data_IF_193790970902
#
_entry.id   IF_193790970902
#
_cell.length_a   1.000
_cell.length_b   1.000
_cell.length_c   1.000
_cell.angle_alpha   90.00
_cell.angle_beta   90.00
_cell.angle_gamma   90.00
#
_symmetry.space_group_name_H-M   'P 1'
#
loop_
_entity.id
_entity.type
_entity.pdbx_description
1 polymer ?
#
# COMPACT_ATOMS: atom_id res chain seq x y z
N UNK A 1 -6.68 12.38 -53.32
CA UNK A 1 -8.16 13.12 -53.71
C UNK A 1 -9.31 12.15 -52.89
N UNK A 2 -10.10 12.72 -52.13
CA UNK A 2 -11.38 12.59 -51.30
C UNK A 2 -10.91 12.42 -49.61
N UNK A 3 -11.69 12.90 -48.69
CA UNK A 3 -12.58 14.21 -48.72
C UNK A 3 -12.63 14.46 -47.14
N UNK A 4 -12.72 15.42 -46.19
CA UNK A 4 -12.98 15.65 -44.70
C UNK A 4 -14.15 14.85 -44.11
N UNK A 5 -14.65 14.46 -43.16
CA UNK A 5 -15.63 14.89 -42.58
C UNK A 5 -14.71 15.02 -40.74
N UNK A 6 -15.41 16.41 -40.37
CA UNK A 6 -15.26 16.77 -39.27
C UNK A 6 -16.32 17.20 -38.45
N UNK A 7 -16.65 16.26 -37.25
CA UNK A 7 -17.71 16.88 -36.34
C UNK A 7 -16.94 17.49 -35.19
N UNK A 8 -18.07 18.49 -34.71
CA UNK A 8 -17.65 19.78 -33.67
C UNK A 8 -19.48 19.70 -32.97
N UNK A 9 -18.94 20.42 -31.82
CA UNK A 9 -20.05 20.46 -30.78
C UNK A 9 -20.42 19.86 -29.45
N UNK A 10 -20.10 20.28 -28.25
CA UNK A 10 -20.50 21.73 -27.45
C UNK A 10 -20.24 21.96 -26.26
N UNK A 11 -19.99 22.95 -25.78
CA UNK A 11 -19.47 23.45 -24.73
C UNK A 11 -20.43 23.86 -23.82
N UNK A 12 -21.16 23.86 -22.82
CA UNK A 12 -22.55 24.50 -21.83
C UNK A 12 -21.61 24.77 -20.91
N UNK A 13 -21.39 26.29 -20.41
CA UNK A 13 -21.12 26.64 -19.40
C UNK A 13 -22.31 27.45 -19.06
N UNK A 14 -22.04 27.10 -17.16
CA UNK A 14 -23.22 27.91 -16.56
C UNK A 14 -22.79 28.32 -15.56
N UNK A 15 -23.08 30.12 -15.84
CA UNK A 15 -22.21 31.21 -14.80
C UNK A 15 -23.36 31.37 -14.14
N UNK A 16 -23.71 31.49 -12.49
CA UNK A 16 -24.85 32.98 -11.91
C UNK A 16 -24.30 33.04 -10.75
N UNK A 17 -23.94 34.72 -10.65
CA UNK A 17 -24.86 35.83 -10.48
C UNK A 17 -25.03 36.00 -9.37
N UNK A 18 -24.59 37.48 -8.83
CA UNK A 18 -24.19 37.93 -7.98
C UNK A 18 -25.27 38.88 -7.13
N UNK A 19 -25.34 38.85 -5.88
CA UNK A 19 -25.76 40.01 -5.20
C UNK A 19 -26.94 39.97 -4.01
N UNK A 20 -27.22 40.84 -3.44
CA UNK A 20 -25.92 41.97 -2.37
C UNK A 20 -26.89 42.08 -0.98
N UNK A 21 -26.12 43.21 -0.21
CA UNK A 21 -26.86 44.04 0.97
C UNK A 21 -26.70 43.85 2.52
N UNK A 22 -26.10 45.32 3.01
CA UNK A 22 -26.10 45.19 4.41
C UNK A 22 -26.50 46.48 4.92
N UNK A 23 -26.47 46.20 6.21
CA UNK A 23 -26.79 47.72 7.08
C UNK A 23 -28.21 48.09 7.77
N UNK A 24 -28.08 48.89 8.52
CA UNK A 24 -27.93 48.85 10.23
C UNK A 24 -28.70 48.58 11.18
N UNK A 25 -28.38 49.25 12.29
CA UNK A 25 -29.31 48.55 13.84
C UNK A 25 -30.24 50.15 14.11
N UNK A 26 -30.57 49.03 15.69
CA UNK A 26 -31.26 50.59 16.54
C UNK A 26 -30.95 49.81 17.58
N UNK A 27 -30.70 50.42 18.71
CA UNK A 27 -30.53 50.24 20.48
C UNK A 27 -32.12 50.38 20.92
N UNK A 28 -32.16 49.62 22.21
CA UNK A 28 -33.49 49.79 23.45
C UNK A 28 -33.74 48.40 24.16
N UNK A 29 -32.71 49.03 25.84
CA UNK A 29 -32.93 48.35 26.63
C UNK A 29 -34.24 49.43 27.61
N UNK A 30 -34.88 49.00 29.00
CA UNK A 30 -34.80 48.08 29.21
C UNK A 30 -36.41 47.81 29.98
N UNK A 31 -36.26 46.66 30.53
CA UNK A 31 -38.08 46.47 31.19
C UNK A 31 -37.62 45.17 32.39
N UNK A 32 -37.45 45.18 33.40
CA UNK A 32 -37.61 44.19 34.66
C UNK A 32 -38.82 44.51 34.70
N UNK A 33 -39.81 43.43 34.87
CA UNK A 33 -39.94 43.27 36.38
C UNK A 33 -40.87 41.51 36.41
N UNK A 34 -41.16 41.33 37.81
CA UNK A 34 -42.03 40.55 38.48
C UNK A 34 -41.10 38.73 38.24
N UNK A 35 -40.64 38.17 39.65
CA UNK A 35 -40.99 36.62 39.84
C UNK A 35 -42.13 36.60 40.43
N UNK A 36 -42.38 35.62 39.19
CA UNK A 36 -43.68 34.43 39.61
C UNK A 36 -42.83 33.42 40.06
N UNK A 37 -43.71 32.62 40.35
CA UNK A 37 -43.41 31.14 41.18
C UNK A 37 -43.48 30.12 39.66
N UNK A 38 -41.92 29.44 39.67
CA UNK A 38 -41.26 28.78 38.92
C UNK A 38 -42.29 27.43 39.11
N UNK A 39 -42.96 27.34 37.65
CA UNK A 39 -43.38 25.82 37.69
C UNK A 39 -42.71 25.20 36.77
N UNK A 40 -41.86 24.22 37.40
CA UNK A 40 -41.01 23.34 36.66
C UNK A 40 -41.46 23.20 35.21
N UNK A 41 -41.51 23.58 34.31
CA UNK A 41 -41.42 23.57 32.49
C UNK A 41 -40.77 22.77 32.55
N UNK A 42 -41.16 21.31 32.21
CA UNK A 42 -40.32 20.01 31.68
C UNK A 42 -39.28 20.89 30.40
N UNK A 43 -37.36 20.48 30.76
CA UNK A 43 -37.01 20.55 29.78
C UNK A 43 -37.50 20.02 28.53
N UNK A 44 -37.14 20.95 27.24
CA UNK A 44 -37.22 20.77 26.38
C UNK A 44 -36.31 19.10 26.33
N UNK A 45 -36.74 17.98 25.39
CA UNK A 45 -35.93 16.89 25.20
C UNK A 45 -35.07 17.46 24.06
N UNK A 46 -34.26 17.62 24.68
CA UNK A 46 -33.16 17.96 23.79
C UNK A 46 -32.66 16.10 23.18
N UNK A 47 -33.39 15.98 21.55
CA UNK A 47 -33.17 14.28 21.03
C UNK A 47 -31.49 14.22 21.53
N UNK A 48 -32.14 12.68 21.93
CA UNK A 48 -30.61 12.51 22.03
C UNK A 48 -29.60 12.24 21.10
N UNK A 49 -29.48 12.91 19.82
CA UNK A 49 -28.86 12.78 18.84
C UNK A 49 -27.21 11.93 19.33
N UNK A 50 -26.98 10.99 19.17
CA UNK A 50 -26.16 9.61 19.44
C UNK A 50 -24.86 10.34 18.21
N UNK A 51 -24.02 10.58 19.03
CA UNK A 51 -22.25 10.77 18.25
C UNK A 51 -21.76 9.38 18.07
N UNK A 52 -22.15 9.87 15.94
CA UNK A 52 -21.99 8.24 15.86
C UNK A 52 -20.03 8.23 15.11
N UNK A 53 -19.21 7.81 15.85
CA UNK A 53 -17.70 7.52 15.92
C UNK A 53 -17.93 6.12 14.40
N UNK A 54 -17.03 6.81 13.86
CA UNK A 54 -16.70 5.25 12.97
C UNK A 54 -15.04 5.61 12.52
N UNK A 55 -14.59 4.45 12.67
CA UNK A 55 -12.85 4.15 12.43
C UNK A 55 -13.27 3.21 11.01
N UNK A 56 -12.37 4.26 9.87
CA UNK A 56 -12.49 3.57 8.95
C UNK A 56 -11.41 2.51 8.51
N UNK A 57 -11.51 1.58 7.09
CA UNK A 57 -10.70 0.24 7.61
C UNK A 57 -9.08 0.65 7.92
N UNK A 58 -8.52 -0.25 8.22
CA UNK A 58 -7.38 0.02 8.30
C UNK A 58 -6.61 -0.94 7.45
N UNK A 59 -5.57 0.08 6.71
CA UNK A 59 -4.93 -0.41 5.05
C UNK A 59 -3.66 -0.37 5.43
N UNK A 60 -3.18 -1.07 5.17
CA UNK A 60 -1.36 -1.31 4.83
C UNK A 60 -0.83 0.30 3.81
N UNK A 61 0.13 0.94 4.19
CA UNK A 61 -0.05 1.76 3.96
C UNK A 61 1.18 1.82 2.71
N UNK A 62 0.72 2.20 1.76
CA UNK A 62 0.94 1.30 0.07
C UNK A 62 1.02 -0.07 -0.01
N UNK A 63 -0.04 -0.65 0.45
CA UNK A 63 -0.07 -2.38 0.52
C UNK A 63 -1.95 -2.45 0.58
N UNK A 64 -2.99 -1.47 0.19
CA UNK A 64 -3.95 -1.95 0.30
C UNK A 64 -4.86 -2.53 1.25
N UNK A 65 -6.15 -2.80 0.72
CA UNK A 65 -6.59 -4.17 2.26
C UNK A 65 -6.53 -5.50 2.52
N UNK A 66 -5.82 -5.98 1.55
CA UNK A 66 -5.13 -7.15 1.40
C UNK A 66 -4.65 -7.95 2.34
N UNK A 67 -4.66 -9.50 2.50
CA UNK A 67 -3.39 -9.98 2.92
C UNK A 67 -2.03 -9.39 2.44
N UNK A 68 -0.87 -9.23 3.18
CA UNK A 68 0.35 -9.38 3.22
C UNK A 68 0.86 -9.40 3.53
N UNK A 69 1.92 -10.90 2.99
CA UNK A 69 3.11 -10.88 3.49
C UNK A 69 4.27 -10.82 3.75
N UNK A 70 5.15 -10.52 4.68
CA UNK A 70 5.90 -10.19 5.01
C UNK A 70 7.19 -11.14 5.99
N UNK A 71 8.25 -11.18 5.84
CA UNK A 71 9.34 -11.68 6.77
C UNK A 71 9.49 -11.33 8.16
N UNK A 72 9.77 -12.79 8.92
CA UNK A 72 9.27 -12.39 10.34
C UNK A 72 10.11 -12.26 10.93
N UNK A 73 11.48 -11.45 10.64
CA UNK A 73 12.35 -10.95 11.49
C UNK A 73 12.26 -9.40 11.31
N UNK A 74 11.70 -8.44 11.60
CA UNK A 74 12.26 -6.95 11.79
C UNK A 74 10.97 -6.78 10.71
N UNK A 75 9.75 -7.08 9.76
CA UNK A 75 9.15 -6.27 9.15
C UNK A 75 7.85 -5.39 9.57
N UNK A 76 8.19 -4.00 9.73
CA UNK A 76 7.54 -2.63 10.12
C UNK A 76 6.59 -2.71 9.04
N UNK A 77 5.34 -2.91 9.46
CA UNK A 77 4.55 -2.12 8.59
C UNK A 77 3.60 -1.21 8.90
N UNK A 78 3.45 -0.31 8.32
CA UNK A 78 2.89 1.24 8.63
C UNK A 78 1.50 0.89 7.90
N UNK A 79 0.63 0.90 8.81
CA UNK A 79 -1.32 0.63 8.64
C UNK A 79 -1.32 2.07 8.76
N UNK A 80 -2.40 2.37 7.55
CA UNK A 80 -3.79 3.95 8.04
C UNK A 80 -4.89 3.87 7.94
N UNK A 81 -5.80 4.92 8.58
CA UNK A 81 -7.10 4.42 9.21
C UNK A 81 -7.64 6.07 8.65
N UNK A 82 -9.08 6.13 8.30
CA UNK A 82 -9.82 7.42 8.64
C UNK A 82 -10.33 7.22 9.85
N UNK A 83 -10.34 8.53 10.05
CA UNK A 83 -10.91 9.10 11.53
C UNK A 83 -12.51 9.95 10.92
N UNK A 84 -13.70 9.40 11.18
CA UNK A 84 -14.84 10.40 11.33
C UNK A 84 -15.14 10.39 12.93
N UNK A 85 -15.39 11.08 13.20
CA UNK A 85 -16.25 11.75 14.26
C UNK A 85 -17.40 12.72 13.83
N UNK A 86 -18.68 12.67 14.19
CA UNK A 86 -19.84 14.14 13.96
C UNK A 86 -20.07 13.97 15.36
N UNK A 87 -20.32 15.15 15.90
CA UNK A 87 -20.20 16.00 16.88
C UNK A 87 -20.99 17.13 16.77
N UNK A 88 -21.78 17.61 17.38
CA UNK A 88 -22.34 18.77 18.02
C UNK A 88 -21.68 19.47 19.20
N UNK A 89 -20.48 20.22 18.69
CA UNK A 89 -19.31 20.82 19.56
C UNK A 89 -17.89 20.35 19.21
N UNK A 90 -17.19 20.52 20.25
CA UNK A 90 -16.15 20.01 20.39
C UNK A 90 -16.12 18.43 20.43
N UNK A 91 -15.28 17.88 19.35
CA UNK A 91 -14.60 16.39 19.14
C UNK A 91 -13.77 16.53 20.38
N UNK A 92 -14.06 15.00 20.84
CA UNK A 92 -13.42 13.99 22.25
C UNK A 92 -12.56 13.68 21.60
N UNK A 93 -11.46 13.96 22.34
CA UNK A 93 -9.99 13.40 22.12
C UNK A 93 -9.74 12.20 22.20
N UNK A 94 -10.08 11.09 21.32
CA UNK A 94 -10.10 9.76 21.54
C UNK A 94 -8.58 9.53 21.66
N UNK A 95 -8.49 8.14 22.95
CA UNK A 95 -7.23 7.51 23.23
C UNK A 95 -7.58 6.24 22.31
N UNK A 96 -6.37 5.95 21.67
CA UNK A 96 -6.38 5.00 20.23
C UNK A 96 -5.10 4.07 20.93
N UNK A 97 -5.26 3.02 20.82
CA UNK A 97 -4.47 1.85 20.48
C UNK A 97 -4.30 1.03 19.43
N UNK A 98 -3.06 0.29 18.92
CA UNK A 98 -3.33 -0.36 17.89
C UNK A 98 -3.27 -1.86 18.55
N UNK A 99 -4.46 -3.00 18.34
CA UNK A 99 -4.42 -4.36 18.95
C UNK A 99 -4.39 -5.56 18.08
N UNK A 100 -3.51 -6.36 18.40
CA UNK A 100 -3.36 -7.45 17.60
C UNK A 100 -3.87 -8.43 17.84
N UNK A 101 -3.93 -9.54 17.19
CA UNK A 101 -4.42 -11.11 17.41
C UNK A 101 -3.46 -11.93 17.00
N UNK A 102 -3.10 -12.69 17.74
CA UNK A 102 -2.15 -13.92 16.70
C UNK A 102 -2.80 -15.37 16.65
N UNK A 103 -3.09 -15.23 15.37
CA UNK A 103 -3.78 -16.72 15.05
C UNK A 103 -5.49 -16.81 15.52
N UNK A 104 -6.22 -17.50 16.02
CA UNK A 104 -7.16 -17.56 16.67
C UNK A 104 -7.01 -16.62 18.11
N UNK A 105 -6.24 -16.46 18.40
CA UNK A 105 -5.77 -15.78 19.97
C UNK A 105 -6.70 -14.63 20.57
N UNK A 106 -6.73 -14.30 21.73
CA UNK A 106 -7.23 -12.87 21.78
C UNK A 106 -6.90 -11.36 21.36
N UNK A 107 -7.29 -10.83 21.11
CA UNK A 107 -6.86 -9.13 21.15
C UNK A 107 -6.36 -8.77 22.10
N UNK A 108 -4.85 -8.30 21.92
CA UNK A 108 -4.01 -7.80 22.85
C UNK A 108 -3.77 -6.26 22.81
N UNK A 109 -3.47 -5.07 23.35
CA UNK A 109 -3.14 -3.87 22.98
C UNK A 109 -1.91 -3.93 22.70
N UNK A 110 -1.23 -3.15 22.01
CA UNK A 110 0.43 -2.90 21.44
C UNK A 110 0.67 -1.86 22.15
N UNK A 111 2.14 -1.80 22.06
CA UNK A 111 2.60 -0.26 22.76
C UNK A 111 3.09 0.78 21.89
N UNK A 112 3.09 0.23 20.17
CA UNK A 112 2.62 0.99 18.82
C UNK A 112 1.65 2.29 19.37
N UNK A 113 2.62 3.49 19.14
CA UNK A 113 1.85 4.82 19.17
C UNK A 113 1.00 4.76 17.72
N UNK A 114 -0.44 5.33 18.08
CA UNK A 114 -1.49 5.41 17.05
C UNK A 114 -0.94 7.29 16.74
N UNK A 115 -0.31 7.61 15.59
CA UNK A 115 -0.39 9.19 15.29
C UNK A 115 -1.45 9.63 14.70
N UNK A 116 -1.75 11.21 14.62
CA UNK A 116 -2.48 12.06 13.52
C UNK A 116 -2.16 12.53 13.04
N UNK A 117 -2.50 12.88 11.56
CA UNK A 117 -2.10 14.32 11.40
C UNK A 117 -3.46 14.97 10.24
N UNK A 118 -3.16 15.36 9.16
CA UNK A 118 -3.82 16.21 8.48
C UNK A 118 -4.64 14.82 7.24
N UNK A 119 -3.92 13.92 7.35
CA UNK A 119 -3.85 12.71 6.19
C UNK A 119 -4.86 11.76 6.74
N UNK A 120 -4.72 11.69 8.10
CA UNK A 120 -5.78 10.93 8.97
C UNK A 120 -4.86 9.98 10.16
N UNK A 121 -5.50 8.85 10.75
CA UNK A 121 -4.41 8.26 11.55
C UNK A 121 -3.06 7.22 11.03
N UNK A 122 -2.34 7.09 11.37
CA UNK A 122 -1.22 6.73 10.79
C UNK A 122 -0.40 5.58 12.37
N UNK A 123 -0.57 4.04 11.92
CA UNK A 123 0.24 3.41 13.00
C UNK A 123 1.30 2.69 12.51
N UNK A 124 3.00 2.36 12.91
CA UNK A 124 3.62 1.35 12.64
C UNK A 124 3.45 0.26 13.75
N UNK A 125 3.29 -1.18 12.91
CA UNK A 125 3.05 -2.37 13.37
C UNK A 125 4.62 -2.58 14.49
N UNK A 126 4.35 -3.30 15.69
CA UNK A 126 5.77 -3.57 16.15
C UNK A 126 6.44 -4.68 15.82
N UNK A 127 7.76 -4.77 15.11
CA UNK A 127 8.29 -5.59 14.89
C UNK A 127 8.39 -7.06 15.21
N UNK A 128 7.64 -7.58 14.41
CA UNK A 128 7.45 -9.49 14.80
C UNK A 128 8.98 -10.40 14.95
N UNK A 129 8.93 -11.18 15.52
CA UNK A 129 9.85 -12.68 14.90
C UNK A 129 9.43 -13.96 14.95
N UNK A 130 9.12 -14.25 13.98
CA UNK A 130 8.90 -15.44 13.46
C UNK A 130 9.23 -16.60 14.46
N UNK A 131 9.59 -16.83 15.83
CA UNK A 131 10.17 -17.94 16.26
C UNK A 131 9.22 -19.11 16.51
N UNK A 132 10.24 -20.88 16.33
CA UNK A 132 9.73 -21.63 16.52
C UNK A 132 9.27 -22.03 14.86
N UNK A 133 8.96 -23.98 14.55
CA UNK A 133 9.10 -24.50 13.71
C UNK A 133 7.78 -23.86 12.44
N UNK A 134 7.15 -23.29 12.88
CA UNK A 134 5.85 -22.11 12.18
C UNK A 134 6.52 -21.63 10.66
N UNK A 135 5.97 -22.53 9.44
CA UNK A 135 6.56 -21.88 8.23
C UNK A 135 5.94 -20.33 8.18
N UNK A 136 4.89 -20.47 8.76
CA UNK A 136 4.32 -19.08 8.87
C UNK A 136 3.29 -18.37 9.91
N UNK A 137 3.09 -17.56 10.29
CA UNK A 137 2.31 -16.81 11.53
C UNK A 137 1.07 -15.83 10.98
N UNK A 138 -0.14 -15.99 10.43
CA UNK A 138 -0.76 -14.41 10.45
C UNK A 138 -1.06 -13.91 11.94
N UNK A 139 -1.07 -12.80 11.94
CA UNK A 139 -1.31 -11.79 12.81
C UNK A 139 -2.64 -10.58 12.42
N UNK A 140 -3.40 -10.37 12.94
CA UNK A 140 -4.42 -9.67 12.74
C UNK A 140 -4.37 -8.44 13.44
N UNK A 141 -4.60 -7.27 12.59
CA UNK A 141 -4.49 -5.53 13.56
C UNK A 141 -5.56 -4.90 13.80
N UNK A 142 -6.03 -4.13 14.37
CA UNK A 142 -6.93 -2.94 14.26
C UNK A 142 -6.59 -1.70 15.32
N UNK A 143 -7.07 -0.57 15.05
CA UNK A 143 -7.30 0.12 15.55
C UNK A 143 -8.54 -0.25 16.43
N UNK A 144 -8.22 0.38 18.44
CA UNK A 144 -9.47 0.35 19.11
C UNK A 144 -9.50 1.50 19.63
N UNK A 145 -10.34 2.30 20.11
CA UNK A 145 -10.90 3.62 20.68
C UNK A 145 -10.78 2.93 22.58
N UNK A 146 -10.54 3.40 23.54
CA UNK A 146 -10.63 3.22 24.42
C UNK A 146 -12.75 3.82 24.43
N UNK A 147 -13.31 3.66 25.85
CA UNK A 147 -14.67 4.03 25.73
C UNK A 147 -14.10 5.63 26.30
N UNK A 148 -15.37 6.66 26.03
CA UNK A 148 -15.06 7.73 25.69
C UNK A 148 -16.32 8.64 26.30
N UNK A 149 -16.23 10.19 26.34
CA UNK A 149 -17.66 10.71 27.25
C UNK A 149 -18.25 11.34 25.90
N UNK A 150 -19.31 11.29 25.39
CA UNK A 150 -19.82 12.25 24.27
C UNK A 150 -21.33 12.60 24.44
N UNK A 151 -21.65 13.77 23.66
CA UNK A 151 -23.08 14.85 24.21
C UNK A 151 -24.28 13.39 25.10
N UNK A 152 -24.02 12.61 24.99
CA UNK A 152 -25.57 11.34 24.83
C UNK A 152 -24.86 10.62 26.81
N UNK A 153 -23.71 10.68 26.66
CA UNK A 153 -22.78 10.35 27.78
C UNK A 153 -21.61 9.46 27.81
N UNK A 154 -21.70 8.04 28.42
CA UNK A 154 -20.52 7.56 28.12
C UNK A 154 -20.85 6.47 26.85
N UNK A 155 -20.06 6.75 25.70
CA UNK A 155 -19.52 5.87 24.72
C UNK A 155 -18.80 4.57 24.66
N UNK A 156 -19.03 3.80 24.44
CA UNK A 156 -18.27 2.50 24.39
C UNK A 156 -17.46 2.45 23.61
N UNK A 157 -16.03 1.58 23.62
CA UNK A 157 -14.83 1.41 22.72
C UNK A 157 -14.86 1.28 21.19
N UNK A 158 -14.97 1.93 20.35
CA UNK A 158 -14.94 1.78 18.62
C UNK A 158 -13.84 0.96 18.59
N UNK A 159 -14.03 0.07 16.96
CA UNK A 159 -13.14 -0.54 16.32
C UNK A 159 -12.75 -0.40 14.96
N UNK A 160 -11.67 -0.57 14.66
CA UNK A 160 -11.57 -0.73 12.85
C UNK A 160 -11.93 -2.12 12.62
N UNK A 161 -12.00 -2.23 11.27
CA UNK A 161 -11.89 -3.57 10.32
C UNK A 161 -10.78 -3.78 10.69
N UNK A 162 -10.65 -5.49 11.10
CA UNK A 162 -9.08 -6.00 10.97
C UNK A 162 -8.41 -6.01 9.65
N UNK A 163 -7.19 -5.57 9.99
CA UNK A 163 -6.11 -5.96 8.59
C UNK A 163 -5.14 -7.33 8.90
N UNK A 164 -5.10 -8.07 7.95
CA UNK A 164 -4.19 -9.54 8.36
C UNK A 164 -2.81 -9.56 7.48
N UNK A 165 -1.91 -9.49 8.37
CA UNK A 165 -0.22 -9.31 7.71
C UNK A 165 0.01 -10.88 7.97
N UNK A 166 0.86 -11.92 7.21
CA UNK A 166 1.83 -13.11 7.33
C UNK A 166 2.71 -12.56 7.73
N UNK A 167 3.28 -13.09 8.91
CA UNK A 167 4.60 -13.22 9.16
C UNK A 167 5.32 -14.37 8.79
N UNK A 168 6.23 -14.46 7.38
CA UNK A 168 6.54 -15.86 7.12
C UNK A 168 8.18 -16.43 7.54
N UNK A 169 8.30 -17.30 8.13
CA UNK A 169 9.54 -17.67 9.01
C UNK A 169 10.08 -18.13 7.82
N UNK A 170 11.44 -17.11 7.05
CA UNK A 170 12.76 -17.62 6.53
C UNK A 170 13.79 -18.46 6.75
N UNK A 171 13.67 -18.47 8.29
CA UNK A 171 14.51 -19.67 9.16
C UNK A 171 13.54 -21.19 8.29
N UNK A 172 12.70 -21.18 8.26
CA UNK A 172 12.26 -22.44 7.79
C UNK A 172 11.89 -22.62 6.48
N UNK A 173 12.32 -21.74 5.45
CA UNK A 173 12.86 -21.78 3.99
C UNK A 173 13.39 -22.99 4.07
N UNK A 174 13.18 -23.94 3.01
CA UNK A 174 14.24 -24.94 2.28
C UNK A 174 13.78 -24.91 0.92
N UNK A 175 14.93 -25.64 0.04
CA UNK A 175 15.20 -25.63 -1.25
C UNK A 175 15.44 -24.60 -2.24
N UNK A 176 14.10 -24.29 -3.44
CA UNK A 176 13.87 -23.41 -4.10
C UNK A 176 13.55 -21.93 -3.49
N UNK A 177 12.79 -21.52 -2.69
CA UNK A 177 12.69 -20.75 -1.46
C UNK A 177 13.66 -20.49 -1.10
N UNK A 178 14.46 -21.11 0.02
CA UNK A 178 15.15 -20.36 0.35
C UNK A 178 17.12 -20.30 -0.61
N UNK A 179 16.65 -20.45 -1.46
CA UNK A 179 17.45 -20.27 -2.94
C UNK A 179 17.02 -18.78 -3.21
N UNK A 180 15.73 -18.71 -3.51
CA UNK A 180 14.95 -16.95 -3.86
C UNK A 180 15.69 -16.69 -3.13
N UNK A 181 15.08 -16.48 -1.85
CA UNK A 181 15.28 -16.05 -0.58
C UNK A 181 16.51 -15.30 -0.47
N UNK A 182 17.66 -15.88 -0.61
CA UNK A 182 18.94 -15.46 -0.33
C UNK A 182 19.09 -14.57 -1.45
N UNK A 183 18.97 -14.78 -2.83
CA UNK A 183 19.17 -14.20 -3.47
C UNK A 183 18.88 -12.86 -3.85
N UNK A 184 17.66 -12.71 -3.47
CA UNK A 184 17.10 -11.79 -3.41
C UNK A 184 16.52 -10.58 -1.82
N UNK A 185 16.94 -11.23 -1.00
CA UNK A 185 17.30 -10.23 0.57
C UNK A 185 18.01 -9.44 0.50
N UNK A 186 19.74 -9.42 -0.19
CA UNK A 186 20.15 -8.16 -0.17
C UNK A 186 19.66 -7.44 -0.56
N UNK A 187 18.72 -7.24 -1.13
CA UNK A 187 17.41 -6.47 -1.82
C UNK A 187 16.29 -6.10 -1.36
N UNK A 188 15.72 -7.14 -0.64
CA UNK A 188 14.19 -7.09 -0.49
C UNK A 188 13.81 -7.96 0.31
N UNK A 189 14.94 -7.16 1.60
CA UNK A 189 15.14 -7.80 3.13
C UNK A 189 13.72 -8.18 3.43
N UNK A 190 12.75 -7.69 3.49
CA UNK A 190 10.97 -7.60 4.50
C UNK A 190 10.21 -8.81 3.66
N UNK A 191 10.74 -9.04 2.12
CA UNK A 191 9.96 -10.00 1.23
C UNK A 191 9.87 -11.23 1.14
N UNK A 192 8.90 -11.45 1.75
CA UNK A 192 8.22 -13.09 1.99
C UNK A 192 8.44 -13.78 0.30
N UNK A 193 8.90 -15.13 0.67
CA UNK A 193 9.06 -16.18 -0.69
C UNK A 193 8.00 -17.53 -0.55
N UNK A 194 7.32 -17.85 -1.76
CA UNK A 194 6.46 -18.93 -1.61
C UNK A 194 6.80 -19.41 -2.82
N UNK A 195 7.05 -20.58 -2.72
CA UNK A 195 7.04 -21.32 -4.18
C UNK A 195 5.53 -21.87 -4.70
N UNK A 196 4.94 -21.78 -5.83
CA UNK A 196 3.04 -21.61 -5.88
C UNK A 196 3.57 -22.75 -7.18
N UNK A 197 2.21 -22.94 -7.58
CA UNK A 197 1.93 -23.44 -8.56
C UNK A 197 1.28 -22.00 -9.63
N UNK A 198 1.76 -21.26 -10.61
CA UNK A 198 1.27 -20.58 -11.41
C UNK A 198 0.77 -21.08 -12.23
N UNK A 199 0.57 -22.04 -12.68
CA UNK A 199 -0.13 -22.86 -14.19
C UNK A 199 0.55 -22.73 -15.06
N UNK A 200 1.84 -22.63 -14.90
CA UNK A 200 3.02 -22.44 -16.24
C UNK A 200 2.88 -21.28 -17.30
N UNK A 201 2.13 -19.92 -16.73
CA UNK A 201 1.89 -18.59 -17.24
C UNK A 201 2.89 -17.48 -17.29
N UNK A 202 3.44 -17.92 -15.94
CA UNK A 202 4.69 -17.02 -15.29
C UNK A 202 5.72 -17.47 -14.78
N UNK A 203 6.70 -17.62 -14.49
CA UNK A 203 8.33 -18.34 -13.75
C UNK A 203 8.05 -17.68 -12.50
N UNK A 204 7.50 -16.46 -12.17
CA UNK A 204 7.23 -15.73 -11.09
C UNK A 204 6.27 -14.56 -11.58
N UNK A 205 5.34 -14.24 -9.73
CA UNK A 205 4.75 -12.65 -10.11
C UNK A 205 4.83 -12.35 -8.61
N UNK A 206 4.65 -11.26 -8.90
CA UNK A 206 4.53 -9.62 -7.63
C UNK A 206 3.40 -9.25 -7.51
N UNK A 207 2.65 -9.13 -6.75
CA UNK A 207 1.02 -8.37 -6.66
C UNK A 207 1.88 -7.10 -5.74
N UNK A 208 1.33 -6.18 -6.39
CA UNK A 208 1.64 -4.81 -5.59
C UNK A 208 1.19 -4.70 -4.37
N UNK A 209 1.82 -4.51 -3.25
CA UNK A 209 1.11 -4.36 -2.35
C UNK A 209 1.78 -5.94 -1.16
N UNK A 210 2.02 -6.72 -2.05
CA UNK A 210 1.71 -7.98 -0.90
C UNK A 210 3.10 -8.66 -0.42
N UNK A 211 3.78 -8.21 -0.39
CA UNK A 211 5.28 -8.26 0.26
C UNK A 211 5.49 -9.49 -0.12
N UNK A 212 4.90 -10.28 -1.38
CA UNK A 212 5.09 -11.48 -1.61
C UNK A 212 6.12 -11.98 -2.67
N UNK A 213 6.87 -12.26 -3.01
CA UNK A 213 7.71 -12.84 -4.26
C UNK A 213 6.73 -14.46 -4.51
N UNK A 214 5.80 -14.87 -5.44
CA UNK A 214 5.65 -15.92 -5.64
C UNK A 214 5.96 -16.71 -7.22
N UNK A 215 6.98 -17.66 -6.85
CA UNK A 215 8.12 -18.22 -7.71
C UNK A 215 7.38 -19.98 -8.40
N UNK A 216 6.71 -20.00 -9.34
CA UNK A 216 6.53 -21.26 -10.05
C UNK A 216 7.47 -22.26 -9.56
N UNK A 217 6.96 -23.55 -9.53
CA UNK A 217 8.11 -24.56 -8.91
C UNK A 217 8.74 -25.40 -10.16
N UNK A 218 8.50 -24.87 -11.43
CA UNK A 218 9.31 -24.98 -12.95
C UNK A 218 10.53 -24.64 -12.66
N UNK A 219 10.90 -23.48 -12.19
CA UNK A 219 11.83 -22.85 -11.90
C UNK A 219 12.98 -23.35 -11.19
N UNK A 220 12.49 -24.42 -10.40
CA UNK A 220 13.49 -25.54 -9.82
C UNK A 220 13.69 -26.49 -10.42
N UNK A 221 13.59 -26.84 -11.68
CA UNK A 221 13.26 -28.02 -12.65
C UNK A 221 14.19 -27.78 -14.13
N UNK A 222 14.75 -28.72 -14.52
CA UNK A 222 15.02 -28.78 -15.77
C UNK A 222 16.43 -27.77 -16.33
N UNK A 223 16.14 -27.42 -17.30
CA UNK A 223 16.88 -26.21 -17.72
C UNK A 223 17.19 -25.16 -16.91
N UNK A 224 15.57 -24.37 -16.63
CA UNK A 224 15.37 -23.17 -15.48
C UNK A 224 16.01 -23.42 -13.81
N UNK A 225 16.19 -25.07 -13.59
CA UNK A 225 16.79 -24.49 -12.23
C UNK A 225 18.48 -24.41 -12.12
N UNK A 226 18.98 -23.72 -13.28
CA UNK A 226 20.47 -23.39 -13.26
C UNK A 226 20.76 -21.94 -12.42
N UNK A 227 21.62 -22.34 -11.47
CA UNK A 227 21.58 -21.09 -10.69
C UNK A 227 21.57 -19.18 -11.10
N UNK A 228 21.95 -19.34 -12.11
CA UNK A 228 22.07 -18.09 -12.63
C UNK A 228 20.55 -17.49 -13.11
N UNK A 229 19.79 -18.39 -13.17
CA UNK A 229 18.36 -18.49 -14.39
C UNK A 229 17.49 -17.89 -12.65
N UNK A 230 17.31 -19.07 -11.67
CA UNK A 230 16.93 -18.74 -10.72
C UNK A 230 17.11 -17.22 -9.96
N UNK A 231 18.16 -16.94 -9.88
CA UNK A 231 18.74 -15.51 -9.31
C UNK A 231 18.23 -14.63 -10.18
N UNK A 232 18.45 -14.79 -11.50
CA UNK A 232 18.14 -13.84 -11.91
C UNK A 232 15.89 -13.65 -12.42
N UNK A 233 15.29 -14.28 -11.66
CA UNK A 233 13.62 -14.67 -11.79
C UNK A 233 13.99 -13.87 -10.29
N UNK A 234 14.63 -14.32 -9.34
CA UNK A 234 14.34 -13.74 -8.07
C UNK A 234 14.95 -12.11 -8.13
N UNK A 235 15.86 -11.79 -8.69
CA UNK A 235 15.95 -10.44 -8.80
C UNK A 235 14.81 -9.61 -9.52
N UNK A 236 14.60 -10.46 -10.58
CA UNK A 236 13.15 -9.69 -11.60
C UNK A 236 11.74 -9.28 -10.27
N UNK A 237 11.71 -10.27 -9.73
CA UNK A 237 10.68 -9.89 -8.82
C UNK A 237 10.72 -9.31 -7.58
N UNK A 238 11.96 -9.45 -6.87
CA UNK A 238 12.33 -7.69 -6.55
C UNK A 238 12.39 -6.82 -7.02
N UNK A 239 12.86 -6.44 -8.14
CA UNK A 239 12.34 -5.66 -9.03
C UNK A 239 11.11 -5.22 -9.05
N UNK A 240 9.93 -5.82 -9.20
CA UNK A 240 8.71 -5.51 -8.82
C UNK A 240 8.43 -4.86 -7.69
N UNK A 241 8.80 -5.38 -6.95
CA UNK A 241 8.64 -5.00 -5.18
C UNK A 241 9.41 -3.48 -5.48
N UNK A 242 10.73 -3.28 -5.60
CA UNK A 242 11.13 -2.18 -5.66
C UNK A 242 10.87 -0.63 -6.58
N UNK A 243 10.31 -1.38 -7.50
CA UNK A 243 9.16 -0.12 -8.37
C UNK A 243 8.36 0.18 -7.41
N UNK A 244 7.47 -0.65 -6.64
CA UNK A 244 6.40 -0.66 -6.22
C UNK A 244 6.77 0.81 -4.73
N UNK A 245 7.80 0.26 -4.08
CA UNK A 245 8.15 0.89 -2.68
C UNK A 245 8.75 2.62 -2.94
N UNK A 246 9.96 2.50 -3.99
CA UNK A 246 10.48 3.18 -3.80
C UNK A 246 9.48 4.67 -4.46
N UNK A 247 8.48 4.29 -5.09
CA UNK A 247 7.32 5.11 -5.58
C UNK A 247 6.63 5.18 -4.41
N UNK A 248 6.78 5.39 -2.85
CA UNK A 248 5.96 5.73 -2.20
C UNK A 248 5.29 4.27 -1.74
N UNK A 249 4.63 3.23 -2.24
CA UNK A 249 4.06 2.24 -2.45
C UNK A 249 2.43 2.57 -2.86
N UNK A 250 2.08 3.82 -3.49
CA UNK A 250 0.80 4.54 -2.93
C UNK A 250 -0.03 3.92 -4.70
N UNK A 251 -1.04 4.34 -4.22
CA UNK A 251 -1.82 3.98 -6.17
C UNK A 251 -1.14 5.55 -7.04
N UNK A 252 -0.92 6.89 -6.38
CA UNK A 252 -0.46 7.88 -6.73
C UNK A 252 0.68 7.25 -6.89
N UNK A 253 1.76 6.46 -6.58
CA UNK A 253 2.93 6.14 -6.52
C UNK A 253 2.93 5.42 -7.77
N UNK A 254 2.17 4.66 -7.91
CA UNK A 254 2.18 3.52 -8.89
C UNK A 254 2.18 4.25 -10.26
N UNK A 255 0.65 5.33 -10.34
CA UNK A 255 0.97 6.13 -11.44
C UNK A 255 2.41 6.77 -11.82
N UNK A 256 2.82 7.40 -10.73
CA UNK A 256 4.50 7.98 -11.39
C UNK A 256 5.40 6.85 -11.61
N UNK A 257 5.55 6.22 -11.04
CA UNK A 257 6.02 4.89 -11.41
C UNK A 257 6.19 4.21 -12.77
N UNK A 258 4.94 3.90 -13.35
CA UNK A 258 4.51 3.78 -14.80
C UNK A 258 4.97 4.37 -16.01
N UNK A 259 4.83 5.93 -15.51
CA UNK A 259 5.13 7.19 -16.24
C UNK A 259 6.59 7.03 -16.50
N UNK A 260 7.33 7.07 -15.46
CA UNK A 260 8.79 6.97 -15.23
C UNK A 260 9.24 5.42 -15.99
N UNK A 261 8.81 4.32 -15.91
CA UNK A 261 8.91 3.00 -16.40
C UNK A 261 8.84 3.39 -17.91
N UNK A 262 7.67 3.63 -18.40
CA UNK A 262 7.74 4.30 -19.70
C UNK A 262 8.50 5.37 -20.12
N UNK A 263 8.81 6.26 -20.00
CA UNK A 263 10.07 6.97 -20.25
C UNK A 263 11.29 6.80 -20.65
N UNK A 264 11.52 5.82 -19.70
CA UNK A 264 12.97 5.18 -19.77
C UNK A 264 13.27 3.48 -19.96
N UNK A 265 12.11 3.06 -20.30
CA UNK A 265 12.04 1.32 -21.03
C UNK A 265 11.33 1.11 -21.63
N UNK A 266 10.90 2.34 -22.61
CA UNK A 266 9.92 2.42 -23.60
C UNK A 266 10.69 1.77 -24.81
N UNK A 267 11.57 2.38 -25.09
CA UNK A 267 13.19 2.40 -26.25
C UNK A 267 13.55 1.23 -26.09
N UNK A 268 13.49 0.08 -27.26
CA UNK A 268 13.78 -1.11 -27.01
C UNK A 268 15.01 -1.15 -28.01
N UNK A 269 16.41 -1.33 -27.23
CA UNK A 269 17.56 -1.01 -28.36
C UNK A 269 17.68 -2.49 -29.24
N UNK A 270 17.26 -3.13 -30.46
CA UNK A 270 17.41 -4.30 -30.71
C UNK A 270 19.19 -4.81 -31.11
N UNK A 271 19.44 -3.36 -31.08
CA UNK A 271 21.14 -3.86 -31.32
C UNK A 271 22.15 -2.75 -31.31
N UNK A 272 22.09 -2.46 -29.74
CA UNK A 272 22.56 -1.34 -28.60
C UNK A 272 23.69 -1.82 -28.96
N UNK A 273 24.20 -0.57 -29.14
CA UNK A 273 26.09 -0.28 -29.14
C UNK A 273 26.31 -0.26 -27.96
N UNK A 274 27.09 -1.68 -27.25
CA UNK A 274 26.92 -1.81 -25.51
C UNK A 274 25.80 -2.55 -25.14
N UNK A 275 25.04 -3.31 -25.93
CA UNK A 275 24.42 -4.09 -25.59
C UNK A 275 24.47 -5.34 -25.04
N UNK A 276 24.48 -5.56 -23.57
CA UNK A 276 24.56 -7.26 -23.22
C UNK A 276 23.75 -8.07 -22.80
N UNK A 277 23.61 -9.20 -23.28
CA UNK A 277 22.68 -9.87 -22.71
C UNK A 277 22.17 -11.15 -23.84
N UNK A 278 21.35 -12.00 -24.12
CA UNK A 278 20.82 -13.31 -24.58
C UNK A 278 20.23 -12.56 -25.62
N UNK A 279 20.09 -12.45 -26.95
CA UNK A 279 19.67 -11.83 -28.05
C UNK A 279 18.47 -12.79 -28.75
N UNK A 280 17.33 -13.01 -27.42
CA UNK A 280 15.73 -13.61 -27.97
C UNK A 280 15.11 -12.32 -28.47
N UNK A 281 14.06 -12.67 -29.58
CA UNK A 281 13.08 -11.65 -29.69
C UNK A 281 12.12 -11.01 -28.96
N UNK A 282 11.98 -10.23 -28.71
CA UNK A 282 10.99 -9.74 -27.94
C UNK A 282 9.86 -10.24 -27.45
N UNK A 283 9.48 -10.61 -26.54
CA UNK A 283 7.61 -10.52 -26.41
C UNK A 283 6.86 -9.73 -27.34
N UNK A 284 6.26 -9.17 -28.00
CA UNK A 284 5.44 -8.05 -28.33
C UNK A 284 4.69 -7.12 -27.20
N UNK A 285 4.18 -7.56 -26.25
CA UNK A 285 3.86 -7.17 -25.54
C UNK A 285 4.53 -6.90 -24.15
N UNK A 286 5.47 -6.66 -24.26
CA UNK A 286 6.79 -6.41 -23.12
C UNK A 286 5.94 -5.27 -22.16
N UNK A 287 5.47 -5.13 -20.91
CA UNK A 287 5.63 -3.57 -20.61
C UNK A 287 6.47 -2.82 -20.12
N UNK A 288 6.94 -1.88 -20.61
CA UNK A 288 7.75 -0.91 -19.91
C UNK A 288 8.33 -1.03 -18.43
N UNK A 289 7.31 -1.64 -17.21
CA UNK A 289 7.62 -1.79 -15.96
C UNK A 289 8.35 -3.55 -16.29
N UNK A 290 7.61 -4.52 -16.75
CA UNK A 290 8.80 -5.97 -17.17
C UNK A 290 9.89 -5.71 -17.77
N UNK A 291 9.92 -4.91 -18.35
CA UNK A 291 11.65 -4.69 -18.92
C UNK A 291 12.17 -3.93 -17.84
N UNK A 292 11.77 -2.79 -17.27
CA UNK A 292 12.43 -2.03 -16.38
C UNK A 292 13.44 -3.40 -15.31
N UNK A 293 12.21 -4.00 -14.49
CA UNK A 293 12.81 -5.78 -14.17
C UNK A 293 13.19 -6.45 -14.39
N UNK A 294 13.35 -6.47 -15.51
CA UNK A 294 14.35 -7.54 -16.56
C UNK A 294 15.54 -6.93 -16.82
N UNK A 295 15.82 -5.68 -17.01
CA UNK A 295 17.17 -4.65 -16.36
C UNK A 295 17.90 -4.86 -15.34
N UNK A 296 16.56 -5.09 -14.46
CA UNK A 296 17.04 -4.66 -12.80
C UNK A 296 17.94 -6.47 -12.67
N UNK A 297 17.38 -7.21 -13.04
CA UNK A 297 17.90 -8.72 -12.64
C UNK A 297 19.30 -8.67 -13.33
N UNK A 298 19.75 -8.26 -14.68
CA UNK A 298 20.54 -7.99 -15.75
C UNK A 298 21.41 -7.65 -15.42
N UNK A 299 21.33 -5.90 -14.66
CA UNK A 299 21.84 -5.44 -13.76
C UNK A 299 22.84 -5.95 -12.79
N UNK A 300 22.75 -6.90 -12.21
CA UNK A 300 23.42 -7.43 -10.71
C UNK A 300 23.37 -9.12 -11.32
N UNK A 301 23.01 -9.70 -12.52
CA UNK A 301 23.53 -10.97 -13.15
C UNK A 301 23.15 -11.03 -14.76
N UNK A 302 24.33 -10.91 -15.49
CA UNK A 302 24.31 -10.46 -16.31
C UNK A 302 23.94 -11.71 -17.28
N UNK A 303 24.41 -12.84 -16.62
CA UNK A 303 24.45 -14.06 -17.30
C UNK A 303 23.27 -14.80 -16.97
N UNK A 304 22.03 -14.47 -16.37
CA UNK A 304 20.70 -14.38 -16.36
C UNK A 304 19.87 -14.56 -17.51
N UNK A 305 18.51 -15.43 -17.09
CA UNK A 305 17.94 -15.12 -18.06
C UNK A 305 16.85 -14.10 -18.23
N UNK A 306 16.44 -13.19 -19.37
CA UNK A 306 15.90 -12.16 -19.52
C UNK A 306 14.35 -12.92 -20.12
N UNK A 307 13.40 -12.11 -19.12
CA UNK A 307 11.63 -13.10 -18.90
C UNK A 307 11.16 -12.73 -20.43
N UNK A 308 11.59 -11.94 -21.05
CA UNK A 308 10.69 -11.17 -21.99
C UNK A 308 11.80 -11.39 -23.05
N UNK A 309 13.08 -11.51 -23.18
CA UNK A 309 14.26 -11.29 -24.14
C UNK A 309 14.70 -9.78 -24.11
N UNK A 310 14.90 -9.47 -25.57
CA UNK A 310 15.71 -8.05 -25.45
C UNK A 310 17.22 -8.27 -24.89
N UNK A 311 16.98 -6.87 -24.54
CA UNK A 311 18.74 -5.83 -24.35
C UNK A 311 18.71 -4.62 -22.87
N UNK A 312 19.57 -4.44 -22.20
CA UNK A 312 19.34 -3.04 -21.64
C UNK A 312 20.66 -2.54 -21.96
N UNK A 313 19.96 -1.07 -22.45
CA UNK A 313 21.10 0.27 -22.95
C UNK A 313 21.74 -0.04 -21.19
N UNK A 314 23.46 0.54 -21.75
CA UNK A 314 23.50 1.37 -20.08
C UNK A 314 22.75 1.89 -19.57
N UNK A 315 22.28 3.06 -19.86
CA UNK A 315 21.50 3.80 -18.96
C UNK A 315 20.33 3.27 -18.68
N UNK A 316 19.59 2.32 -18.71
CA UNK A 316 18.34 1.62 -18.54
C UNK A 316 19.45 0.49 -17.21
N UNK A 317 20.51 0.01 -17.17
CA UNK A 317 20.86 -0.99 -16.33
C UNK A 317 21.42 0.25 -15.32
N UNK A 318 21.78 1.29 -15.25
CA UNK A 318 22.17 2.14 -14.28
C UNK A 318 20.79 2.11 -13.49
N UNK A 319 20.30 2.59 -14.24
CA UNK A 319 18.87 3.12 -13.29
C UNK A 319 17.85 1.78 -12.94
N UNK A 320 18.15 0.58 -13.47
CA UNK A 320 17.23 -0.50 -12.70
C UNK A 320 17.98 -1.02 -11.68
N UNK A 321 19.65 -0.65 -11.67
CA UNK A 321 20.30 -1.06 -10.48
C UNK A 321 20.24 0.39 -9.27
N UNK A 322 19.58 1.51 -9.92
CA UNK A 322 19.49 1.99 -8.74
C UNK A 322 18.27 2.05 -7.99
N UNK A 323 17.26 1.41 -8.85
CA UNK A 323 16.02 1.00 -8.25
C UNK A 323 16.06 0.19 -7.43
N UNK A 324 17.22 -1.26 -7.13
CA UNK A 324 17.37 -2.55 -6.41
C UNK A 324 17.73 -2.11 -5.33
N UNK A 325 18.73 -0.64 -5.57
CA UNK A 325 19.21 -0.25 -3.85
C UNK A 325 18.35 0.77 -3.17
N UNK A 326 17.20 0.92 -3.37
CA UNK A 326 16.27 1.32 -3.06
C UNK A 326 15.99 3.48 -3.75
N UNK A 327 16.38 3.18 -4.78
CA UNK A 327 16.18 4.59 -5.60
C UNK A 327 15.21 4.78 -6.41
N UNK A 328 14.52 6.05 -7.14
CA UNK A 328 13.95 5.77 -8.30
C UNK A 328 14.31 5.76 -9.90
N UNK A 329 13.99 4.88 -10.69
CA UNK A 329 14.88 5.03 -12.17
C UNK A 329 15.75 6.11 -12.50
#
# INVERSE_FOLDING_TARGET
MKRSAMVLLGLVVVALGLAAKQLPGVDGGPAAPIAGPQVAVGAPNRGSESVGVELGPLVIEGRGTRTTSVVGDGGTVVLAAGYGVRTSGAAPALRLSLERRVGSGKWESTSAPVRQDEHGLHVSTPPWSASGAAPATTIAYRIASASFIDAAGVAPAVRSRSVSVVYENQAAYTGLAAQIYRDAAPYCPTTAVRIADLMGDVAGDYQPGTSLIRIDAVVGTGAMARPEIVRSVALHECSHERQWLNYDGTNEGRKRMLAAAAAQFSSYDPMGVGATGPSGPLKSDIRPIEHAADCGAMALEPRGYLGYGGSCSPTQLEAARRLLTGGRY
#
